data_IF_373981851720
#
_entry.id   IF_373981851720
#
_cell.length_a   1.000
_cell.length_b   1.000
_cell.length_c   1.000
_cell.angle_alpha   90.00
_cell.angle_beta   90.00
_cell.angle_gamma   90.00
#
_symmetry.space_group_name_H-M   'P 1'
#
loop_
_entity.id
_entity.type
_entity.pdbx_description
1 polymer ?
#
# COMPACT_ATOMS: atom_id res chain seq x y z
N UNK A 1 -1.94 23.08 -25.19
CA UNK A 1 -1.95 21.91 -23.99
C UNK A 1 -3.02 21.63 -23.45
N UNK A 2 -3.08 20.17 -23.80
CA UNK A 2 -3.61 19.37 -22.90
C UNK A 2 -3.71 19.32 -21.95
N UNK A 3 -2.55 19.74 -21.11
CA UNK A 3 -2.66 19.86 -19.79
C UNK A 3 -1.55 18.33 -19.17
N UNK A 4 -0.67 18.14 -18.38
CA UNK A 4 -0.15 16.86 -17.81
C UNK A 4 -1.18 15.70 -17.25
N UNK A 5 -1.18 14.77 -17.78
CA UNK A 5 -2.12 13.52 -17.32
C UNK A 5 -1.10 13.12 -16.03
N UNK A 6 -2.32 12.47 -14.80
CA UNK A 6 -1.44 12.70 -13.92
C UNK A 6 -2.26 11.63 -13.16
N UNK A 7 -2.16 10.28 -13.11
CA UNK A 7 -2.76 9.44 -12.31
C UNK A 7 -2.75 9.81 -10.67
N UNK A 8 -3.92 9.78 -10.54
CA UNK A 8 -3.60 9.92 -8.52
C UNK A 8 -4.70 9.11 -7.57
N UNK A 9 -4.33 7.49 -7.84
CA UNK A 9 -5.44 6.90 -7.45
C UNK A 9 -5.93 7.12 -6.02
N UNK A 10 -6.67 6.71 -5.34
CA UNK A 10 -7.52 7.11 -3.73
C UNK A 10 -7.86 5.72 -3.36
N UNK A 11 -7.88 5.16 -2.13
CA UNK A 11 -8.97 3.99 -1.56
C UNK A 11 -9.57 4.60 -0.12
N UNK A 12 -10.83 4.07 0.03
CA UNK A 12 -11.38 4.96 1.42
C UNK A 12 -10.51 4.96 2.75
N UNK A 13 -9.70 3.34 2.61
CA UNK A 13 -8.93 3.32 4.02
C UNK A 13 -7.66 2.03 2.78
N UNK A 14 -6.66 2.29 3.58
CA UNK A 14 -5.13 1.78 3.05
C UNK A 14 -4.87 0.17 3.51
N UNK A 15 -5.95 0.08 4.88
CA UNK A 15 -5.78 -1.11 5.46
C UNK A 15 -7.26 -1.66 5.53
N UNK A 16 -7.49 -3.07 5.67
CA UNK A 16 -8.79 -3.63 6.35
C UNK A 16 -8.61 -5.67 6.46
N UNK A 17 -9.58 -5.81 7.29
CA UNK A 17 -9.38 -7.39 7.87
C UNK A 17 -10.17 -7.99 6.47
N UNK A 18 -9.57 -9.03 6.03
CA UNK A 18 -10.33 -10.55 5.29
C UNK A 18 -11.28 -10.76 6.08
N UNK A 19 -12.93 -11.11 5.08
CA UNK A 19 -12.79 -10.28 3.97
C UNK A 19 -13.05 -8.85 4.10
N UNK A 20 -12.66 -8.19 3.42
CA UNK A 20 -12.97 -6.56 3.15
C UNK A 20 -13.60 -6.61 2.08
N UNK A 21 -14.34 -4.58 2.36
CA UNK A 21 -14.28 -4.10 0.57
C UNK A 21 -13.64 -3.04 0.72
N UNK A 22 -13.32 -2.71 -0.37
CA UNK A 22 -12.32 -1.09 -0.29
C UNK A 22 -12.99 -0.34 -1.30
N UNK A 23 -13.20 0.29 -0.97
CA UNK A 23 -13.27 1.42 -2.58
C UNK A 23 -12.63 2.10 -3.00
N UNK A 24 -12.84 2.58 -4.07
CA UNK A 24 -11.52 3.28 -5.12
C UNK A 24 -11.70 4.70 -5.46
N UNK A 25 -11.34 5.51 -6.21
CA UNK A 25 -11.76 6.87 -5.96
C UNK A 25 -10.50 7.18 -7.26
N UNK A 26 -10.63 7.50 -8.50
CA UNK A 26 -10.00 8.29 -9.11
C UNK A 26 -10.13 10.15 -8.67
N UNK A 27 -8.44 10.27 -8.60
CA UNK A 27 -8.11 11.46 -8.37
C UNK A 27 -7.10 12.28 -9.33
N UNK A 28 -7.17 11.65 -10.87
CA UNK A 28 -6.40 12.24 -11.64
C UNK A 28 -6.50 13.00 -11.79
N UNK A 29 -5.41 14.10 -12.30
CA UNK A 29 -5.34 15.43 -13.15
C UNK A 29 -5.13 15.42 -14.91
N UNK A 30 -5.92 16.30 -15.20
CA UNK A 30 -5.65 16.13 -16.76
C UNK A 30 -6.50 15.76 -17.55
N UNK A 31 -7.23 15.91 -18.97
CA UNK A 31 -7.63 15.02 -20.06
C UNK A 31 -8.20 13.69 -19.54
N UNK A 32 -8.67 12.96 -18.88
CA UNK A 32 -8.84 11.70 -18.35
C UNK A 32 -9.72 11.25 -19.71
N UNK A 33 -9.31 9.90 -20.47
CA UNK A 33 -10.65 9.50 -21.54
C UNK A 33 -11.18 8.09 -20.70
N UNK A 34 -10.01 7.19 -20.26
CA UNK A 34 -10.77 5.96 -19.43
C UNK A 34 -9.45 5.59 -18.39
N UNK A 35 -10.48 4.98 -17.79
CA UNK A 35 -9.03 4.23 -16.68
C UNK A 35 -9.52 2.56 -16.64
N UNK A 36 -8.54 2.36 -16.33
CA UNK A 36 -7.74 1.04 -15.77
C UNK A 36 -7.02 0.71 -14.84
N UNK A 37 -8.28 0.20 -13.72
CA UNK A 37 -7.21 -0.26 -12.53
C UNK A 37 -7.07 -1.93 -12.44
N UNK A 38 -5.98 -1.98 -11.71
CA UNK A 38 -5.41 -3.39 -11.36
C UNK A 38 -5.42 -4.01 -10.00
N UNK A 39 -5.91 -4.18 -9.21
CA UNK A 39 -6.51 -4.58 -7.46
C UNK A 39 -5.56 -5.45 -7.08
N UNK A 40 -4.51 -6.22 -7.94
CA UNK A 40 -3.33 -6.83 -7.50
C UNK A 40 -3.92 -8.57 -7.73
N UNK A 41 -3.47 -9.49 -8.02
CA UNK A 41 -4.14 -11.04 -8.19
C UNK A 41 -4.35 -11.07 -9.47
N UNK A 42 -4.46 -10.26 -10.27
CA UNK A 42 -4.81 -10.33 -12.10
C UNK A 42 -6.68 -10.06 -11.52
N UNK A 43 -7.40 -9.16 -10.92
CA UNK A 43 -8.84 -8.64 -10.52
C UNK A 43 -8.57 -6.96 -11.24
N UNK A 44 -9.00 -6.86 -11.90
CA UNK A 44 -9.50 -5.66 -12.66
C UNK A 44 -10.66 -4.92 -12.88
N UNK A 45 -10.70 -3.66 -12.92
CA UNK A 45 -11.91 -2.79 -13.31
C UNK A 45 -11.60 -1.18 -14.67
N UNK A 46 -12.67 -1.24 -15.22
CA UNK A 46 -12.52 -0.20 -15.93
C UNK A 46 -13.42 0.85 -15.42
N UNK A 47 -14.05 0.97 -14.39
CA UNK A 47 -15.23 1.61 -13.80
C UNK A 47 -14.19 2.97 -13.29
N UNK A 48 -14.60 4.21 -12.90
CA UNK A 48 -14.31 5.60 -12.31
C UNK A 48 -14.22 5.06 -10.67
N UNK A 49 -14.52 4.45 -10.31
CA UNK A 49 -15.21 4.83 -8.58
C UNK A 49 -15.46 2.75 -8.30
N UNK A 50 -14.20 2.02 -8.41
CA UNK A 50 -14.87 0.55 -8.25
C UNK A 50 -14.95 0.50 -6.80
N UNK A 51 -15.33 -0.34 -6.35
CA UNK A 51 -15.28 -1.39 -5.05
C UNK A 51 -14.40 -2.60 -5.60
N UNK A 52 -14.20 -3.16 -4.95
CA UNK A 52 -13.44 -4.61 -4.45
C UNK A 52 -13.39 -5.05 -3.34
N UNK A 53 -13.20 -6.54 -3.25
CA UNK A 53 -13.81 -7.15 -1.72
C UNK A 53 -12.44 -8.20 -1.76
N UNK A 54 -11.07 -8.06 -1.10
CA UNK A 54 -9.73 -8.49 -0.48
C UNK A 54 -10.61 -10.00 0.07
N UNK A 55 -11.04 -11.04 -0.42
CA UNK A 55 -10.99 -12.23 0.14
C UNK A 55 -9.88 -13.12 1.41
N UNK A 56 -8.43 -12.78 1.26
CA UNK A 56 -7.28 -13.03 1.58
C UNK A 56 -6.45 -11.69 2.05
N UNK A 57 -6.22 -12.24 3.52
CA UNK A 57 -4.88 -11.22 3.49
C UNK A 57 -3.93 -11.25 2.85
N UNK A 58 -2.97 -10.29 3.00
CA UNK A 58 -1.81 -9.73 2.00
C UNK A 58 -1.76 -8.22 1.79
N UNK A 59 -0.55 -8.34 1.05
CA UNK A 59 -0.02 -6.65 0.52
C UNK A 59 -0.48 -6.53 -0.85
N UNK A 60 -1.24 -5.74 -1.13
CA UNK A 60 -1.75 -5.37 -2.61
C UNK A 60 -1.30 -3.92 -2.78
N UNK A 61 -0.06 -4.14 -4.18
CA UNK A 61 0.00 -3.43 -5.17
C UNK A 61 -1.07 -2.98 -6.30
N UNK A 62 -1.92 -1.51 -5.66
CA UNK A 62 -3.19 -1.46 -6.07
C UNK A 62 -2.37 -0.41 -7.72
N UNK A 63 -2.78 -0.70 -9.08
CA UNK A 63 -2.87 0.23 -10.17
C UNK A 63 -3.83 1.06 -10.45
N UNK A 64 -3.72 2.41 -10.80
CA UNK A 64 -4.39 2.70 -11.67
C UNK A 64 -4.11 3.77 -12.93
N UNK A 65 -4.43 2.83 -13.89
CA UNK A 65 -3.60 3.47 -15.16
C UNK A 65 -4.89 4.28 -15.66
N UNK A 66 -4.20 5.46 -16.30
CA UNK A 66 -5.53 6.74 -17.28
C UNK A 66 -4.78 6.79 -18.86
N UNK A 67 -5.85 7.02 -19.40
CA UNK A 67 -5.34 6.39 -20.69
C UNK A 67 -6.22 8.62 -21.38
N UNK A 68 -5.30 9.24 -21.46
CA UNK A 68 -5.71 10.58 -22.08
C UNK A 68 -6.65 10.61 -22.87
N UNK A 69 -7.19 11.72 -23.26
CA UNK A 69 -7.93 11.94 -24.86
C UNK A 69 -7.07 11.74 -26.07
N UNK A 70 -5.68 11.86 -25.92
CA UNK A 70 -4.64 12.23 -26.88
C UNK A 70 -4.27 10.32 -26.98
N UNK A 71 -4.47 9.97 -26.35
CA UNK A 71 -3.73 8.23 -26.02
C UNK A 71 -2.26 8.04 -25.14
N UNK A 72 -2.03 9.19 -24.85
CA UNK A 72 -1.07 9.22 -23.38
C UNK A 72 -1.64 8.60 -22.33
N UNK A 73 -0.54 7.66 -21.55
CA UNK A 73 -0.82 6.84 -20.63
C UNK A 73 -0.34 7.94 -19.42
N UNK A 74 -0.50 7.37 -17.87
CA UNK A 74 -0.03 7.76 -16.74
C UNK A 74 -0.64 6.74 -15.83
N UNK A 75 0.28 5.98 -14.97
CA UNK A 75 0.08 5.27 -13.99
C UNK A 75 0.35 5.81 -12.94
N UNK A 76 -0.37 5.22 -11.85
CA UNK A 76 -0.83 5.62 -10.28
C UNK A 76 -0.72 4.64 -9.14
N UNK A 77 0.26 4.83 -8.30
CA UNK A 77 0.21 3.14 -7.32
C UNK A 77 -0.13 3.79 -6.00
N UNK A 78 -0.61 2.77 -5.20
CA UNK A 78 -0.81 2.30 -3.67
C UNK A 78 -0.55 0.93 -2.93
N UNK A 79 0.03 1.01 -1.93
CA UNK A 79 -0.59 -0.39 -1.37
C UNK A 79 -1.54 -0.44 -0.50
N UNK A 80 -2.15 -1.38 -0.56
CA UNK A 80 -3.59 -1.93 0.19
C UNK A 80 -3.15 -3.24 1.01
N UNK A 81 -3.26 -2.70 2.17
CA UNK A 81 -2.58 -4.24 3.31
C UNK A 81 -3.67 -4.54 4.25
N UNK A 82 -3.72 -6.18 3.77
CA UNK A 82 -5.29 -6.71 4.21
C UNK A 82 -5.28 -7.89 5.33
N UNK A 83 -4.97 -7.66 6.58
CA UNK A 83 -4.68 -8.52 7.55
C UNK A 83 -6.05 -10.00 7.59
N UNK A 84 -5.30 -10.81 8.79
CA UNK A 84 -6.19 -12.05 8.71
C UNK A 84 -6.94 -11.28 9.94
N UNK A 85 -8.10 -11.92 10.17
CA UNK A 85 -9.26 -11.68 11.25
C UNK A 85 -8.46 -12.43 12.34
N UNK A 86 -8.54 -11.68 13.73
CA UNK A 86 -8.25 -11.88 14.73
C UNK A 86 -6.19 -11.90 14.41
N UNK A 87 -5.41 -11.30 13.45
CA UNK A 87 -4.42 -11.59 13.60
C UNK A 87 -4.05 -9.95 15.05
N UNK A 88 -2.62 -10.55 15.77
CA UNK A 88 -2.37 -9.80 16.88
C UNK A 88 -1.48 -8.31 15.84
N UNK A 89 -1.94 -7.48 16.34
CA UNK A 89 -1.72 -5.80 16.17
C UNK A 89 -0.16 -5.79 16.61
N UNK A 90 0.90 -5.49 15.75
CA UNK A 90 2.51 -5.37 16.16
C UNK A 90 2.14 -4.07 16.26
N UNK A 91 2.40 -3.52 17.55
CA UNK A 91 2.86 -2.09 17.85
C UNK A 91 3.75 -1.72 17.09
N UNK A 92 3.75 -0.04 16.38
CA UNK A 92 4.38 0.49 15.64
C UNK A 92 6.07 0.30 15.92
N UNK A 93 6.62 0.07 14.82
CA UNK A 93 8.28 -0.23 14.70
C UNK A 93 8.54 -1.68 15.35
N UNK A 94 7.75 -2.78 16.18
CA UNK A 94 7.94 -3.34 17.06
C UNK A 94 7.20 -4.68 15.67
N UNK A 95 8.30 -5.00 14.86
CA UNK A 95 8.18 -5.78 13.93
C UNK A 95 7.71 -7.16 14.13
N UNK A 96 8.88 -7.75 14.67
CA UNK A 96 8.70 -9.01 15.10
C UNK A 96 7.85 -9.38 16.51
N UNK A 97 7.26 -8.20 16.96
CA UNK A 97 5.85 -8.54 17.83
C UNK A 97 6.39 -8.77 19.23
N UNK A 98 7.45 -8.88 19.38
CA UNK A 98 7.92 -9.21 20.93
C UNK A 98 7.56 -7.77 21.89
N UNK A 99 6.97 -6.85 21.75
CA UNK A 99 6.48 -5.44 22.65
C UNK A 99 8.16 -4.89 22.88
N UNK A 100 9.17 -4.46 22.58
CA UNK A 100 10.27 -4.46 22.58
C UNK A 100 10.87 -3.68 21.17
N UNK A 101 10.83 -2.13 21.14
CA UNK A 101 11.68 -1.86 20.11
C UNK A 101 13.56 -1.95 19.74
N UNK A 102 13.64 -2.82 18.94
CA UNK A 102 15.41 -3.20 19.18
C UNK A 102 15.88 -3.08 18.01
N UNK A 103 17.24 -3.12 17.88
CA UNK A 103 18.00 -2.90 16.55
C UNK A 103 17.70 -3.98 15.90
N UNK A 104 16.59 -5.17 16.34
CA UNK A 104 15.99 -6.24 15.93
C UNK A 104 15.56 -5.71 15.01
N UNK A 105 14.27 -4.95 15.50
CA UNK A 105 13.09 -4.13 14.23
C UNK A 105 13.97 -3.69 13.10
N UNK A 106 14.76 -2.71 13.41
CA UNK A 106 15.60 -2.36 12.51
C UNK A 106 16.27 -2.86 11.53
N UNK A 107 16.88 -4.22 12.07
CA UNK A 107 17.24 -5.03 10.84
C UNK A 107 16.16 -5.95 10.06
N UNK A 108 14.92 -5.75 10.52
CA UNK A 108 13.83 -6.29 9.64
C UNK A 108 13.39 -5.55 8.88
N UNK A 109 13.43 -4.50 8.80
CA UNK A 109 12.72 -3.15 8.22
C UNK A 109 14.13 -3.33 6.95
N UNK A 110 15.07 -3.01 7.26
CA UNK A 110 16.18 -2.90 6.45
C UNK A 110 16.88 -3.67 5.51
N UNK A 111 15.84 -5.27 6.11
CA UNK A 111 16.11 -6.53 5.19
C UNK A 111 15.30 -6.45 4.52
N UNK A 112 13.91 -6.16 4.21
CA UNK A 112 12.68 -5.83 3.88
C UNK A 112 12.90 -4.72 2.70
N UNK A 113 13.64 -3.27 2.80
CA UNK A 113 13.84 -3.08 2.24
C UNK A 113 15.25 -3.24 1.07
N UNK A 114 16.03 -3.75 1.67
CA UNK A 114 17.09 -4.71 0.39
C UNK A 114 16.34 -5.68 -0.62
N UNK A 115 15.17 -5.84 -0.18
CA UNK A 115 14.21 -6.97 -0.97
C UNK A 115 15.11 -8.55 -0.55
N UNK A 116 15.68 -8.39 0.92
CA UNK A 116 15.90 -9.79 1.77
C UNK A 116 15.28 -10.90 1.94
N UNK A 117 13.90 -10.11 2.83
CA UNK A 117 12.43 -10.57 3.04
C UNK A 117 11.24 -10.30 2.47
N UNK A 118 10.23 -11.07 3.05
CA UNK A 118 8.92 -10.21 2.64
C UNK A 118 8.15 -10.39 4.13
N UNK A 119 7.80 -9.47 4.68
CA UNK A 119 6.53 -9.22 5.30
C UNK A 119 5.40 -9.95 5.15
N UNK A 120 4.80 -10.56 6.39
CA UNK A 120 3.18 -10.86 6.41
C UNK A 120 2.47 -9.34 6.20
N UNK A 121 1.39 -9.16 6.59
CA UNK A 121 0.35 -8.38 6.59
C UNK A 121 0.52 -7.09 7.50
N UNK A 122 0.91 -7.76 8.64
CA UNK A 122 0.98 -7.22 10.33
C UNK A 122 2.42 -6.89 10.18
N UNK A 123 3.13 -7.65 10.28
CA UNK A 123 4.93 -7.06 10.08
C UNK A 123 5.05 -5.80 8.74
N UNK A 124 4.49 -5.43 8.02
CA UNK A 124 4.19 -4.62 7.24
C UNK A 124 3.47 -3.42 7.79
N UNK A 125 2.54 -3.67 8.37
CA UNK A 125 1.64 -2.14 9.49
C UNK A 125 2.87 -1.48 10.64
N UNK A 126 3.34 -2.52 11.12
CA UNK A 126 4.19 -2.42 12.17
C UNK A 126 5.58 -1.42 11.42
N UNK A 127 6.42 -2.18 10.11
CA UNK A 127 7.42 -1.68 9.91
C UNK A 127 7.20 -0.23 9.35
N UNK A 128 5.76 0.38 8.17
CA UNK A 128 5.46 1.72 7.85
C UNK A 128 5.44 2.35 9.37
N UNK A 129 6.48 2.74 9.73
CA UNK A 129 6.58 3.20 11.13
C UNK A 129 5.94 5.07 11.15
N UNK A 130 6.30 5.40 10.12
CA UNK A 130 5.56 6.56 9.67
C UNK A 130 4.56 6.68 9.17
N UNK A 131 3.49 5.58 8.24
CA UNK A 131 2.21 5.77 8.09
C UNK A 131 2.15 6.05 6.66
N UNK A 132 3.08 6.07 5.75
CA UNK A 132 3.05 6.28 4.72
C UNK A 132 2.51 5.80 3.30
N UNK A 133 2.52 4.43 4.02
CA UNK A 133 2.33 3.50 3.15
C UNK A 133 2.99 2.76 2.28
N UNK A 134 4.43 2.67 3.11
CA UNK A 134 5.48 2.66 2.03
C UNK A 134 6.39 2.42 2.82
N UNK A 135 7.43 1.53 3.40
CA UNK A 135 8.56 1.00 4.00
C UNK A 135 9.87 1.31 3.27
N UNK A 136 10.00 2.41 3.81
CA UNK A 136 11.45 3.15 3.45
C UNK A 136 12.31 3.23 4.32
N UNK A 137 14.09 3.73 3.78
CA UNK A 137 14.38 4.40 4.98
C UNK A 137 14.56 5.33 6.12
N UNK A 138 13.26 6.05 5.95
CA UNK A 138 12.60 6.76 6.69
C UNK A 138 12.06 6.32 7.85
N UNK A 139 11.45 5.47 7.88
CA UNK A 139 10.84 3.91 8.62
C UNK A 139 11.88 3.16 9.28
N UNK A 140 13.21 2.70 8.59
CA UNK A 140 14.14 2.28 9.71
C UNK A 140 14.69 3.18 10.27
N UNK A 141 15.10 4.31 10.26
CA UNK A 141 15.37 5.50 10.68
C UNK A 141 14.66 5.95 12.06
N UNK A 142 13.45 5.96 12.10
CA UNK A 142 12.70 6.39 12.70
C UNK A 142 12.02 4.80 14.57
N UNK A 143 12.71 3.87 13.36
CA UNK A 143 12.77 2.78 14.28
C UNK A 143 14.16 2.91 15.07
N UNK A 144 15.34 2.77 14.70
CA UNK A 144 16.83 3.22 15.05
C UNK A 144 16.49 4.48 16.52
N UNK A 145 15.82 5.22 16.22
CA UNK A 145 15.86 5.97 17.09
C UNK A 145 15.31 5.88 18.68
N UNK A 146 14.18 4.70 18.43
CA UNK A 146 13.68 4.81 19.48
C UNK A 146 14.01 3.27 19.97
N UNK A 147 15.08 2.63 19.58
CA UNK A 147 15.04 1.03 19.97
C UNK A 147 15.76 1.34 21.27
N UNK A 148 16.00 0.71 22.23
CA UNK A 148 16.76 0.95 23.03
C UNK A 148 17.92 -0.04 23.23
#
# INVERSE_FOLDING_TARGET
DLGNLQSIPRASTITTTAPGEIHFFDKSEGPVGSWYWNFGEGSTSFEIHPSFYYTNPGIYNVTLTVTGLNGATSDGQMTIVVTAEGAQDHDRGDINGDGSLTVVDVLLCTNYILGLMEFTPEEFLAADADGNGVIDIFDALGISDLAD
#
